data_IF_266034478626
#
_entry.id   IF_266034478626
#
_cell.length_a   1.000
_cell.length_b   1.000
_cell.length_c   1.000
_cell.angle_alpha   90.00
_cell.angle_beta   90.00
_cell.angle_gamma   90.00
#
_symmetry.space_group_name_H-M   'P 1'
#
loop_
_entity.id
_entity.type
_entity.pdbx_description
1 polymer ?
#
# COMPACT_ATOMS: atom_id res chain seq x y z
N UNK A 1 14.11 -1.47 -9.69
CA UNK A 1 13.11 -0.55 -10.61
C UNK A 1 13.85 0.38 -11.05
N UNK A 2 14.63 1.83 -10.65
CA UNK A 2 15.46 2.56 -11.26
C UNK A 2 16.38 2.45 -12.97
N UNK A 3 16.86 1.68 -12.47
CA UNK A 3 17.91 0.57 -13.94
C UNK A 3 16.83 0.11 -15.01
N UNK A 4 16.00 -0.18 -14.03
CA UNK A 4 15.29 -1.38 -15.42
C UNK A 4 14.48 -0.17 -16.44
N UNK A 5 13.88 1.00 -16.11
CA UNK A 5 12.92 1.98 -16.50
C UNK A 5 13.84 3.48 -16.43
N UNK A 6 14.97 3.61 -17.23
CA UNK A 6 15.73 4.80 -17.13
C UNK A 6 14.86 6.16 -17.59
N UNK A 7 13.30 5.96 -17.96
CA UNK A 7 12.88 7.37 -18.40
C UNK A 7 11.70 7.24 -17.18
N UNK A 8 12.12 6.72 -16.42
CA UNK A 8 11.34 7.58 -14.94
C UNK A 8 11.92 8.65 -14.22
N UNK A 9 10.68 9.34 -13.74
CA UNK A 9 11.41 10.51 -12.75
C UNK A 9 11.55 10.00 -11.40
N UNK A 10 12.56 11.13 -11.00
CA UNK A 10 12.35 10.87 -9.57
C UNK A 10 11.04 11.01 -8.28
N UNK A 11 10.34 11.55 -8.98
CA UNK A 11 8.49 11.50 -8.00
C UNK A 11 8.27 10.82 -8.64
N UNK A 12 7.90 10.52 -10.33
CA UNK A 12 7.42 9.24 -10.00
C UNK A 12 7.86 8.02 -9.51
N UNK A 13 9.50 7.81 -9.62
CA UNK A 13 9.59 6.36 -9.01
C UNK A 13 9.40 6.36 -7.23
N UNK A 14 9.62 7.67 -7.11
CA UNK A 14 9.21 7.58 -5.53
C UNK A 14 7.75 7.13 -5.40
N UNK A 15 6.82 7.68 -5.92
CA UNK A 15 5.15 7.21 -5.77
C UNK A 15 4.93 5.97 -6.01
N UNK A 16 5.68 5.29 -7.39
CA UNK A 16 5.62 3.95 -7.83
C UNK A 16 5.85 3.18 -7.16
N UNK A 17 7.28 3.30 -6.03
CA UNK A 17 7.74 2.07 -5.01
C UNK A 17 6.71 1.76 -4.11
N UNK A 18 6.34 3.84 -3.34
CA UNK A 18 5.12 3.32 -2.63
C UNK A 18 3.95 2.91 -2.81
N UNK A 19 3.82 3.13 -3.61
CA UNK A 19 2.16 2.34 -4.21
C UNK A 19 2.53 0.93 -4.56
N UNK A 20 3.36 0.43 -5.06
CA UNK A 20 3.68 -0.89 -5.09
C UNK A 20 3.86 -1.55 -3.62
N UNK A 21 4.89 -0.87 -2.75
CA UNK A 21 4.96 -1.86 -1.06
C UNK A 21 3.21 -1.77 -1.06
N UNK A 22 2.32 -0.56 -0.68
CA UNK A 22 1.26 -0.68 -0.02
C UNK A 22 0.56 -1.35 -0.29
N UNK A 23 0.53 -1.93 -1.87
CA UNK A 23 -0.56 -3.07 -2.64
C UNK A 23 0.15 -4.43 -2.17
N UNK A 24 1.09 -4.27 -2.05
CA UNK A 24 1.80 -5.82 -1.74
C UNK A 24 1.15 -5.76 0.27
N UNK A 25 1.88 -4.69 0.88
CA UNK A 25 0.93 -5.16 2.01
C UNK A 25 -0.19 -5.47 2.40
N UNK A 26 -1.02 -4.34 1.78
CA UNK A 26 -2.56 -4.50 1.77
C UNK A 26 -3.23 -6.02 1.00
N UNK A 27 -2.99 -6.23 0.36
CA UNK A 27 -2.94 -8.02 -0.45
C UNK A 27 -2.74 -8.98 0.59
N UNK A 28 -1.15 -8.78 1.32
CA UNK A 28 -1.01 -9.92 2.44
C UNK A 28 -1.73 -9.28 3.40
N UNK A 29 -2.02 -8.89 3.66
CA UNK A 29 -3.06 -8.32 5.15
C UNK A 29 -4.28 -9.01 4.91
N UNK A 30 -4.73 -8.62 3.75
CA UNK A 30 -6.19 -9.09 3.42
C UNK A 30 -6.34 -11.06 3.15
N UNK A 31 -5.25 -11.36 2.79
CA UNK A 31 -4.66 -12.57 2.77
C UNK A 31 -4.80 -13.42 4.14
N UNK A 32 -3.97 -12.90 5.25
CA UNK A 32 -3.98 -13.12 6.54
C UNK A 32 -5.24 -13.09 7.36
N UNK A 33 -6.23 -12.10 6.83
CA UNK A 33 -7.29 -11.90 7.64
C UNK A 33 -8.42 -12.61 7.20
N UNK A 34 -8.78 -13.45 6.02
CA UNK A 34 -9.50 -14.41 5.32
C UNK A 34 -10.21 -13.31 4.45
N UNK A 35 -10.27 -12.25 3.73
CA UNK A 35 -11.03 -11.54 3.27
C UNK A 35 -10.08 -12.08 2.11
N UNK A 36 -9.12 -12.03 1.14
CA UNK A 36 -8.92 -12.81 0.02
C UNK A 36 -8.05 -14.40 0.32
N UNK A 37 -8.12 -15.17 -0.79
CA UNK A 37 -7.51 -16.37 -0.22
C UNK A 37 -6.03 -16.34 -0.46
N UNK A 38 -5.65 -17.11 0.74
CA UNK A 38 -4.31 -17.39 1.16
C UNK A 38 -3.21 -17.72 0.06
N UNK A 39 -1.99 -17.19 0.01
CA UNK A 39 -1.07 -17.25 -0.51
C UNK A 39 -1.30 -16.77 -2.03
N UNK A 40 -1.95 -15.94 -2.54
CA UNK A 40 -2.02 -15.66 -3.93
C UNK A 40 -0.69 -14.81 -4.48
N UNK A 41 -0.28 -13.71 -3.66
CA UNK A 41 1.01 -13.13 -3.93
C UNK A 41 1.91 -14.17 -4.18
N UNK A 42 1.91 -15.48 -3.44
CA UNK A 42 3.15 -16.46 -3.10
C UNK A 42 2.82 -16.93 -4.54
N UNK A 43 1.75 -17.34 -5.14
CA UNK A 43 2.03 -18.08 -6.37
C UNK A 43 1.89 -17.71 -7.32
N UNK A 44 2.41 -16.38 -7.36
CA UNK A 44 2.94 -15.63 -8.57
C UNK A 44 4.59 -16.33 -8.52
N UNK A 45 4.68 -16.37 -7.53
CA UNK A 45 6.34 -16.80 -7.19
C UNK A 45 6.74 -17.89 -8.50
N UNK A 46 5.87 -18.91 -8.55
CA UNK A 46 6.20 -19.92 -9.44
C UNK A 46 6.09 -19.76 -10.79
N UNK A 47 5.63 -18.61 -11.22
CA UNK A 47 5.76 -18.08 -12.72
C UNK A 47 6.56 -17.07 -13.08
N UNK A 48 7.08 -16.90 -14.29
CA UNK A 48 7.83 -15.64 -14.53
C UNK A 48 6.86 -14.51 -14.84
N UNK A 49 7.58 -13.22 -14.81
CA UNK A 49 6.70 -12.07 -14.98
C UNK A 49 6.22 -11.70 -13.67
N UNK A 50 6.99 -12.27 -12.43
CA UNK A 50 5.82 -11.94 -11.03
C UNK A 50 5.48 -10.19 -11.42
N UNK A 51 5.84 -9.73 -11.18
CA UNK A 51 5.11 -7.94 -11.17
C UNK A 51 4.43 -7.71 -12.25
N UNK A 52 4.50 -7.81 -13.58
CA UNK A 52 3.15 -7.74 -14.50
C UNK A 52 1.84 -8.67 -14.35
N UNK A 53 2.40 -9.80 -13.26
CA UNK A 53 0.86 -10.70 -13.09
C UNK A 53 0.27 -10.32 -12.03
N UNK A 54 1.03 -9.73 -10.93
CA UNK A 54 0.73 -8.88 -9.71
C UNK A 54 -0.02 -7.43 -9.88
N UNK A 55 0.78 -6.96 -11.24
CA UNK A 55 -0.41 -5.81 -11.12
C UNK A 55 -1.73 -6.24 -12.49
N UNK A 56 -1.83 -7.41 -13.28
CA UNK A 56 -3.05 -7.53 -14.17
C UNK A 56 -3.82 -8.19 -13.68
N UNK A 57 -3.45 -9.18 -12.55
CA UNK A 57 -4.73 -10.25 -12.52
C UNK A 57 -4.92 -9.91 -10.56
N UNK A 58 -4.22 -9.58 -10.15
CA UNK A 58 -4.00 -9.34 -8.02
C UNK A 58 -4.53 -7.89 -8.19
N UNK A 59 -3.79 -6.29 -8.43
CA UNK A 59 -4.64 -5.14 -8.70
C UNK A 59 -5.66 -4.95 -8.93
N UNK A 60 -6.10 -5.64 -10.10
CA UNK A 60 -7.08 -5.59 -11.28
C UNK A 60 -8.85 -5.70 -10.10
N UNK A 61 -8.13 -7.68 -10.04
CA UNK A 61 -9.31 -7.75 -9.17
C UNK A 61 -9.43 -6.90 -7.81
N UNK A 62 -8.53 -6.45 -6.94
CA UNK A 62 -8.56 -5.62 -6.39
C UNK A 62 -9.57 -4.22 -6.13
N UNK A 63 -8.93 -3.32 -7.63
CA UNK A 63 -9.31 -2.29 -7.82
C UNK A 63 -11.06 -2.52 -7.80
N UNK A 64 -11.29 -3.72 -8.70
CA UNK A 64 -12.78 -4.51 -8.59
C UNK A 64 -13.30 -3.96 -7.35
N UNK A 65 -13.22 -5.43 -6.71
CA UNK A 65 -13.68 -5.37 -5.80
C UNK A 65 -13.80 -4.60 -4.07
N UNK A 66 -12.40 -3.20 -4.06
CA UNK A 66 -12.27 -2.56 -2.97
C UNK A 66 -12.72 -0.86 -3.77
N UNK A 67 -13.03 -0.69 -4.53
CA UNK A 67 -12.82 0.28 -5.25
C UNK A 67 -12.18 1.48 -4.60
N UNK A 68 -10.94 1.18 -4.48
CA UNK A 68 -10.46 2.16 -3.87
C UNK A 68 -9.25 2.99 -4.60
N UNK A 69 -8.77 4.31 -3.69
CA UNK A 69 -8.04 4.93 -4.59
C UNK A 69 -6.20 4.13 -4.94
N UNK A 70 -6.25 3.20 -4.33
CA UNK A 70 -4.63 2.27 -3.97
C UNK A 70 -4.76 1.59 -5.20
N UNK A 71 -6.12 1.29 -5.67
CA UNK A 71 -5.59 0.16 -6.64
C UNK A 71 -6.59 0.70 -8.20
N UNK A 72 -6.56 1.95 -8.01
CA UNK A 72 -7.31 2.73 -9.34
C UNK A 72 -6.53 2.79 -10.53
N UNK A 73 -6.74 2.13 -11.59
CA UNK A 73 -6.38 1.69 -12.93
C UNK A 73 -6.64 2.65 -14.16
N UNK A 74 -8.23 3.02 -13.95
CA UNK A 74 -9.10 3.55 -14.81
C UNK A 74 -9.78 5.13 -14.89
N UNK A 75 -9.83 6.08 -15.02
CA UNK A 75 -10.80 7.09 -15.16
C UNK A 75 -11.89 6.64 -15.22
N UNK A 76 -13.00 6.83 -14.23
CA UNK A 76 -14.23 6.43 -13.68
C UNK A 76 -15.18 8.21 -13.76
N UNK A 77 -16.37 7.84 -14.57
CA UNK A 77 -17.68 9.02 -14.57
C UNK A 77 -17.42 9.59 -13.48
N UNK A 78 -17.24 10.36 -12.65
CA UNK A 78 -17.35 11.00 -11.07
C UNK A 78 -16.73 10.65 -10.11
N UNK A 79 -15.78 10.04 -10.21
CA UNK A 79 -14.47 10.16 -9.42
C UNK A 79 -13.74 10.84 -9.55
N UNK A 80 -13.28 11.74 -8.82
CA UNK A 80 -12.24 12.91 -9.08
C UNK A 80 -10.22 12.94 -9.27
N UNK A 81 -10.22 11.48 -8.71
CA UNK A 81 -8.73 10.09 -8.50
C UNK A 81 -8.21 10.64 -9.31
N UNK A 82 -6.78 10.76 -10.21
CA UNK A 82 -6.19 10.16 -10.98
C UNK A 82 -5.79 9.01 -10.81
N UNK A 83 -5.98 8.32 -12.44
CA UNK A 83 -5.51 6.64 -12.25
C UNK A 83 -4.05 6.34 -12.39
N UNK A 84 -3.68 5.64 -11.74
CA UNK A 84 -2.32 4.96 -12.08
C UNK A 84 -2.07 4.85 -13.03
N UNK A 85 -1.34 4.97 -13.80
CA UNK A 85 -0.69 4.99 -15.16
C UNK A 85 0.91 4.64 -14.90
N UNK A 86 1.43 4.80 -14.23
CA UNK A 86 2.82 4.80 -13.93
C UNK A 86 3.11 2.94 -13.64
N UNK A 87 3.01 2.90 -12.42
CA UNK A 87 2.94 1.21 -12.27
C UNK A 87 2.74 -0.10 -13.00
N UNK A 88 2.08 -0.26 -13.70
CA UNK A 88 1.28 -0.92 -14.72
C UNK A 88 2.66 -1.20 -16.08
N UNK A 89 3.07 0.29 -16.33
CA UNK A 89 4.12 0.35 -17.02
C UNK A 89 5.65 -0.21 -16.01
N UNK A 90 5.97 -0.13 -14.98
CA UNK A 90 7.14 -0.98 -14.67
C UNK A 90 7.48 -2.04 -14.94
N UNK A 91 9.35 -2.18 -14.77
CA UNK A 91 9.26 -3.51 -14.93
C UNK A 91 10.49 -3.47 -13.48
N UNK A 92 9.99 -4.52 -13.34
CA UNK A 92 10.81 -4.94 -11.69
C UNK A 92 11.27 -6.50 -12.04
N UNK A 93 12.27 -7.10 -11.74
CA UNK A 93 13.04 -7.88 -12.04
C UNK A 93 12.45 -8.70 -10.95
N UNK A 94 12.44 -10.39 -11.07
CA UNK A 94 12.05 -11.27 -10.89
C UNK A 94 12.48 -12.11 -9.43
N UNK A 95 14.05 -11.59 -10.30
CA UNK A 95 14.81 -11.74 -8.81
C UNK A 95 15.23 -11.25 -7.48
N UNK A 96 14.22 -9.70 -7.90
CA UNK A 96 14.27 -8.85 -6.91
C UNK A 96 13.23 -9.30 -6.11
N UNK A 97 11.90 -9.43 -6.58
CA UNK A 97 11.04 -9.24 -6.41
C UNK A 97 10.06 -10.24 -5.45
N UNK A 98 10.59 -11.73 -5.93
CA UNK A 98 10.48 -13.00 -5.36
C UNK A 98 10.53 -13.45 -3.94
N UNK A 99 12.44 -13.04 -3.72
CA UNK A 99 12.55 -13.46 -2.26
C UNK A 99 12.43 -11.90 -1.43
N UNK A 100 11.64 -10.83 -1.84
CA UNK A 100 10.34 -10.01 -1.26
C UNK A 100 9.68 -10.55 -1.02
N UNK A 101 9.06 -11.06 -1.77
CA UNK A 101 7.20 -11.69 -1.50
C UNK A 101 7.31 -12.64 -0.42
N UNK A 102 8.61 -13.82 -0.74
CA UNK A 102 8.22 -15.08 -0.11
C UNK A 102 8.84 -14.50 1.49
N UNK A 103 9.67 -13.58 1.80
CA UNK A 103 9.84 -12.98 3.33
C UNK A 103 8.79 -12.45 3.45
N UNK A 104 7.69 -12.34 3.15
CA UNK A 104 6.05 -11.96 3.62
C UNK A 104 5.54 -13.29 4.26
N UNK A 105 5.97 -14.67 4.00
CA UNK A 105 5.21 -15.74 4.71
C UNK A 105 5.88 -16.74 5.65
N UNK A 106 4.98 -17.15 6.28
CA UNK A 106 5.62 -17.70 7.17
C UNK A 106 6.47 -18.77 6.54
N UNK A 107 5.90 -19.49 5.72
CA UNK A 107 6.75 -20.66 5.01
C UNK A 107 8.06 -20.61 4.83
N UNK A 108 8.50 -19.09 4.47
CA UNK A 108 9.89 -19.06 4.33
C UNK A 108 10.48 -18.20 5.28
N UNK A 109 10.04 -17.88 6.80
CA UNK A 109 10.71 -17.37 7.98
C UNK A 109 10.45 -16.48 8.19
N UNK A 110 9.09 -15.88 7.74
CA UNK A 110 9.09 -14.59 8.09
C UNK A 110 8.51 -14.29 9.77
N UNK A 111 8.60 -13.85 10.25
CA UNK A 111 8.36 -13.47 11.84
C UNK A 111 7.10 -12.72 11.86
N UNK A 112 6.43 -12.15 10.86
CA UNK A 112 5.10 -11.39 10.72
C UNK A 112 4.04 -12.54 10.18
N UNK A 113 3.36 -12.23 11.18
CA UNK A 113 1.49 -12.93 11.35
C UNK A 113 0.55 -11.49 10.62
N UNK A 114 0.86 -10.84 9.48
CA UNK A 114 -0.12 -10.11 9.10
C UNK A 114 -1.65 -9.94 10.05
N UNK A 115 -2.21 -10.86 10.20
CA UNK A 115 -3.59 -10.94 10.55
C UNK A 115 -3.69 -10.66 11.84
N UNK A 116 -2.79 -11.01 12.78
CA UNK A 116 -2.61 -10.16 14.08
C UNK A 116 -1.62 -9.09 14.36
N UNK A 117 -1.23 -8.71 13.46
CA UNK A 117 -0.49 -7.06 13.40
C UNK A 117 -0.99 -5.78 14.06
N UNK A 118 -0.92 -5.49 14.77
CA UNK A 118 -2.29 -4.58 15.32
C UNK A 118 -1.60 -3.80 14.74
N UNK A 119 -2.40 -2.70 14.71
CA UNK A 119 -2.21 -1.46 13.47
C UNK A 119 -1.18 -0.33 13.95
N UNK A 120 -0.93 -0.26 15.18
CA UNK A 120 0.22 0.39 15.82
C UNK A 120 1.26 0.28 15.26
N UNK A 121 1.68 -0.77 14.98
CA UNK A 121 2.95 -2.10 14.27
C UNK A 121 3.11 -1.42 13.11
N UNK A 122 2.30 -1.60 12.51
CA UNK A 122 2.09 -1.21 10.66
C UNK A 122 2.41 0.53 11.02
N UNK A 123 1.42 1.11 11.77
CA UNK A 123 1.70 2.81 11.63
C UNK A 123 3.50 2.97 12.09
N UNK A 124 3.84 2.62 12.38
CA UNK A 124 5.44 2.56 13.15
C UNK A 124 6.91 2.44 12.22
N UNK A 125 5.97 1.08 10.97
CA UNK A 125 6.57 0.64 9.84
C UNK A 125 6.44 2.01 8.57
N UNK A 126 5.58 2.21 8.73
CA UNK A 126 5.06 3.66 7.92
C UNK A 126 5.26 4.68 8.22
N UNK A 127 5.30 5.11 9.21
CA UNK A 127 6.34 6.13 9.71
C UNK A 127 8.10 6.20 8.98
N UNK A 128 8.42 5.07 9.29
CA UNK A 128 9.88 4.51 8.76
C UNK A 128 10.13 5.11 7.46
N UNK A 129 9.02 4.41 6.72
CA UNK A 129 8.91 4.34 5.45
C UNK A 129 9.27 5.98 4.90
N UNK A 130 7.68 6.13 5.32
CA UNK A 130 7.19 7.64 4.92
C UNK A 130 8.52 8.78 4.93
N UNK A 131 9.39 8.46 6.03
CA UNK A 131 10.86 9.27 6.37
C UNK A 131 11.57 9.18 4.88
N UNK A 132 11.52 8.00 4.14
CA UNK A 132 12.81 8.19 3.34
C UNK A 132 12.20 8.49 2.34
N UNK A 133 13.30 8.72 1.12
CA UNK A 133 13.69 9.02 -0.18
C UNK A 133 14.18 8.63 -0.88
N UNK A 134 13.59 8.56 -2.19
CA UNK A 134 14.75 7.45 -3.34
C UNK A 134 15.13 8.76 -4.45
N UNK A 135 16.59 9.02 -4.24
CA UNK A 135 17.05 10.25 -5.28
C UNK A 135 17.78 8.93 -5.92
N UNK A 136 18.23 9.77 -7.55
CA UNK A 136 18.54 8.97 -8.65
C UNK A 136 19.90 9.67 -8.48
N UNK A 137 21.26 8.87 -8.90
CA UNK A 137 22.54 9.07 -9.19
C UNK A 137 22.92 9.79 -10.45
N UNK A 138 23.47 10.47 -10.97
CA UNK A 138 24.08 10.68 -12.61
C UNK A 138 23.79 9.55 -13.45
N UNK A 139 24.03 8.36 -12.61
CA UNK A 139 23.83 6.36 -13.49
C UNK A 139 22.51 6.32 -13.62
N UNK A 140 21.58 6.77 -12.82
CA UNK A 140 20.46 6.36 -12.49
C UNK A 140 20.45 5.33 -11.75
N UNK A 141 21.30 4.98 -10.62
CA UNK A 141 20.96 4.48 -9.53
C UNK A 141 20.38 5.02 -8.76
N UNK A 142 19.32 4.03 -7.80
CA UNK A 142 18.68 4.59 -6.78
C UNK A 142 19.23 4.40 -5.79
N UNK A 143 19.46 5.62 -5.12
CA UNK A 143 19.56 5.64 -3.50
C UNK A 143 18.87 6.41 -2.20
N UNK A 144 18.61 5.59 -1.60
CA UNK A 144 17.53 5.82 -0.56
C UNK A 144 17.81 7.08 0.68
N UNK A 145 17.55 7.71 0.87
CA UNK A 145 17.75 8.47 1.93
C UNK A 145 16.81 9.28 2.82
N UNK A 146 16.70 9.65 4.50
CA UNK A 146 16.05 10.41 4.66
C UNK A 146 15.64 11.91 4.66
N UNK A 147 14.20 12.14 4.47
CA UNK A 147 13.73 13.35 3.93
C UNK A 147 14.30 14.57 4.89
N UNK A 148 14.66 15.40 4.32
CA UNK A 148 15.17 16.16 5.16
C UNK A 148 14.79 16.83 5.96
N UNK A 149 13.21 17.43 5.68
CA UNK A 149 12.00 17.69 6.33
C UNK A 149 12.04 17.01 7.87
N UNK A 150 11.98 15.21 7.54
CA UNK A 150 11.95 14.49 8.78
C UNK A 150 12.89 14.38 9.13
N UNK A 151 14.53 14.13 9.17
CA UNK A 151 15.53 14.57 9.95
C UNK A 151 15.65 15.22 10.58
N UNK A 152 14.81 16.93 10.51
CA UNK A 152 14.75 18.19 10.98
C UNK A 152 13.94 17.78 11.83
N UNK A 153 12.90 17.47 12.31
CA UNK A 153 11.56 17.40 12.69
C UNK A 153 11.69 16.32 13.98
N UNK A 154 12.80 15.41 13.74
CA UNK A 154 13.32 14.41 14.75
C UNK A 154 12.45 13.03 14.15
N UNK A 155 11.14 12.84 13.37
CA UNK A 155 11.01 11.43 12.70
C UNK A 155 9.54 12.42 12.06
N UNK A 156 8.42 11.22 12.02
CA UNK A 156 7.40 11.33 11.22
C UNK A 156 6.42 10.56 12.36
N UNK A 157 5.20 11.13 12.85
CA UNK A 157 4.55 10.46 14.11
C UNK A 157 3.33 10.17 13.45
N UNK A 158 2.75 9.04 13.31
CA UNK A 158 1.45 7.95 13.64
C UNK A 158 0.53 8.59 14.71
N UNK A 159 -0.41 8.80 14.38
CA UNK A 159 -1.46 9.37 15.39
C UNK A 159 -1.37 8.32 16.52
N UNK A 160 -1.15 8.45 17.91
CA UNK A 160 -1.57 7.37 18.54
C UNK A 160 -2.86 6.70 18.65
N UNK A 161 -3.22 6.01 18.99
CA UNK A 161 -4.72 5.20 19.40
C UNK A 161 -5.36 5.86 20.47
N UNK A 162 -4.82 6.22 21.32
CA UNK A 162 -5.65 6.82 22.64
C UNK A 162 -6.51 8.11 21.83
N UNK A 163 -5.75 8.83 20.65
CA UNK A 163 -6.06 10.55 20.04
C UNK A 163 -7.07 9.97 18.97
N UNK A 164 -6.70 8.55 18.23
CA UNK A 164 -7.84 8.28 17.07
C UNK A 164 -8.96 7.91 17.89
N UNK A 165 -9.10 7.00 19.31
CA UNK A 165 -10.15 6.84 20.03
C UNK A 165 -10.73 7.65 20.27
N UNK A 166 -9.96 8.88 21.02
CA UNK A 166 -10.78 10.38 20.97
C UNK A 166 -12.30 10.51 19.41
N UNK A 167 -11.13 11.06 18.91
CA UNK A 167 -11.58 11.24 17.52
C UNK A 167 -13.04 11.00 16.97
N UNK A 168 -12.46 9.67 16.94
CA UNK A 168 -13.81 8.14 16.38
C UNK A 168 -14.69 8.36 17.45
N UNK A 169 -14.61 8.87 18.76
CA UNK A 169 -15.63 8.96 20.01
C UNK A 169 -16.41 10.15 19.60
N UNK A 170 -15.80 10.62 19.30
CA UNK A 170 -15.94 12.28 19.75
C UNK A 170 -16.99 13.01 18.32
N UNK A 171 -16.46 11.86 16.77
CA UNK A 171 -17.51 12.28 15.39
C UNK A 171 -17.96 11.13 15.16
N UNK A 172 -17.50 10.20 14.60
CA UNK A 172 -18.42 9.07 13.91
C UNK A 172 -19.05 8.60 14.97
N UNK A 173 -18.66 8.00 16.42
CA UNK A 173 -19.20 7.11 17.29
C UNK A 173 -20.61 7.94 17.74
N UNK A 174 -20.55 9.44 18.02
CA UNK A 174 -21.79 9.79 18.24
C UNK A 174 -23.03 10.07 17.41
N UNK A 175 -22.74 10.41 15.49
CA UNK A 175 -23.64 9.92 15.05
C UNK A 175 -23.55 8.43 14.93
N UNK A 176 -23.03 7.69 14.86
CA UNK A 176 -23.52 6.36 15.20
C UNK A 176 -24.35 5.46 15.97
N UNK A 177 -24.41 6.36 17.59
CA UNK A 177 -25.10 6.60 18.41
C UNK A 177 -26.79 7.05 18.46
N UNK A 178 -26.46 7.75 17.69
CA UNK A 178 -28.04 9.14 17.80
C UNK A 178 -28.36 8.52 16.03
N UNK A 179 -27.67 7.50 15.49
CA UNK A 179 -28.25 7.36 14.03
C UNK A 179 -29.30 5.94 14.21
N UNK A 180 -30.07 5.35 13.59
CA UNK A 180 -30.61 4.10 13.77
C UNK A 180 -29.85 3.35 12.34
N UNK A 181 -29.75 1.94 12.47
CA UNK A 181 -28.81 1.06 11.69
C UNK A 181 -29.67 2.01 10.08
N UNK A 182 -30.63 1.66 9.71
CA UNK A 182 -31.34 2.27 8.60
C UNK A 182 -30.82 3.75 8.31
N UNK A 183 -30.84 4.39 9.11
CA UNK A 183 -30.52 5.89 8.67
C UNK A 183 -28.91 6.37 8.56
N UNK A 184 -28.01 5.50 9.05
CA UNK A 184 -26.61 5.14 8.71
C UNK A 184 -26.45 4.55 7.03
N UNK A 185 -27.15 3.72 6.57
CA UNK A 185 -27.46 2.91 5.39
C UNK A 185 -27.87 3.94 3.78
N UNK A 186 -28.69 4.58 4.74
CA UNK A 186 -28.98 5.68 4.13
C UNK A 186 -28.39 6.84 3.63
N UNK A 187 -27.60 7.16 4.41
CA UNK A 187 -26.03 7.95 4.47
C UNK A 187 -25.98 9.12 3.46
N UNK A 188 -27.48 9.72 2.81
CA UNK A 188 -26.46 10.98 1.93
C UNK A 188 -27.73 12.09 2.06
N UNK A 189 -29.05 11.57 2.35
CA UNK A 189 -30.24 12.54 2.34
C UNK A 189 -30.42 12.92 3.57
N UNK A 190 -30.07 14.25 3.81
CA UNK A 190 -29.86 15.35 4.68
C UNK A 190 -28.84 17.22 4.51
#
# INVERSE_FOLDING_TARGET
>A
IALRNPQISVLDLNAAVQRTIDRIIFLRMAEDRGLEPYAQILKLCEQPDIYRRFISNLCRKADERYNSGLFHFQKEPGIVDVPDTITPRLIIDDKTLKPIIQSLYFEFGSPYHFGVLPVEILGTVYERFLGKVIRLTAGHQAKVEEKPEVRKAGGVYYTPSYIVDYIVKNTVGKQVEVKSPAQIAKGKDG
#
